data_IF_239761511491
#
_entry.id   IF_239761511491
#
_cell.length_a   1.000
_cell.length_b   1.000
_cell.length_c   1.000
_cell.angle_alpha   90.00
_cell.angle_beta   90.00
_cell.angle_gamma   90.00
#
_symmetry.space_group_name_H-M   'P 1'
#
loop_
_entity.id
_entity.type
_entity.pdbx_description
1 polymer ?
#
# COMPACT_ATOMS: atom_id res chain seq x y z
N UNK A 1 -12.43 4.69 24.46
CA UNK A 1 -11.25 5.71 24.85
C UNK A 1 -11.38 6.54 23.36
N UNK A 2 -11.30 7.83 23.11
CA UNK A 2 -11.16 8.89 22.02
C UNK A 2 -9.61 8.80 21.93
N UNK A 3 -9.70 8.76 20.35
CA UNK A 3 -8.41 8.92 19.45
C UNK A 3 -8.92 10.32 18.56
N UNK A 4 -8.07 10.39 18.09
CA UNK A 4 -8.08 11.82 16.92
C UNK A 4 -6.76 11.51 15.88
N UNK A 5 -7.06 10.93 14.63
CA UNK A 5 -5.87 11.46 13.69
C UNK A 5 -6.38 11.72 12.53
N UNK A 6 -5.45 12.11 11.11
CA UNK A 6 -5.75 12.36 10.18
C UNK A 6 -6.04 11.18 9.31
N UNK A 7 -7.07 11.17 8.73
CA UNK A 7 -6.65 9.83 7.94
C UNK A 7 -7.02 10.65 6.09
N UNK A 8 -6.50 10.16 5.11
CA UNK A 8 -6.64 10.68 3.78
C UNK A 8 -6.52 11.94 3.55
N UNK A 9 -5.76 12.96 4.50
CA UNK A 9 -6.03 14.58 4.69
C UNK A 9 -7.13 15.09 5.62
N UNK A 10 -8.30 13.88 5.76
CA UNK A 10 -9.27 14.31 7.08
C UNK A 10 -9.33 14.16 8.20
N UNK A 11 -8.91 15.37 9.20
CA UNK A 11 -9.50 14.81 10.47
C UNK A 11 -10.49 14.28 10.91
N UNK A 12 -10.00 13.32 11.65
CA UNK A 12 -11.30 12.12 12.35
C UNK A 12 -11.07 12.13 13.43
N UNK A 13 -12.37 12.28 15.00
CA UNK A 13 -12.06 11.81 15.88
C UNK A 13 -13.94 11.10 16.04
N UNK A 14 -12.96 10.10 16.56
CA UNK A 14 -14.19 9.09 17.37
C UNK A 14 -13.67 8.02 19.17
N UNK A 15 -14.92 8.02 19.31
CA UNK A 15 -14.51 7.14 20.46
C UNK A 15 -14.17 5.37 19.66
N UNK A 16 -13.38 4.90 19.97
CA UNK A 16 -13.08 3.21 19.95
C UNK A 16 -13.10 2.38 21.04
N UNK A 17 -13.33 1.28 20.73
CA UNK A 17 -12.55 -0.07 21.94
C UNK A 17 -11.19 0.06 21.64
N UNK A 18 -10.22 -0.36 23.01
CA UNK A 18 -9.18 0.04 23.02
C UNK A 18 -7.98 -1.52 22.25
N UNK A 19 -8.99 -2.55 22.20
CA UNK A 19 -8.63 -3.40 21.20
C UNK A 19 -8.95 -3.43 19.32
N UNK A 20 -9.19 -2.48 19.67
CA UNK A 20 -9.69 -1.90 17.79
C UNK A 20 -8.44 -2.20 16.98
N UNK A 21 -8.33 -3.00 16.06
CA UNK A 21 -7.39 -3.06 15.22
C UNK A 21 -7.12 -1.40 13.93
N UNK A 22 -6.34 -0.81 13.95
CA UNK A 22 -6.12 -0.16 12.86
C UNK A 22 -7.02 -0.53 11.55
N UNK A 23 -6.69 -1.91 10.50
CA UNK A 23 -7.58 -2.08 9.46
C UNK A 23 -8.93 -2.37 9.56
N UNK A 24 -9.52 -2.56 10.85
CA UNK A 24 -11.01 -2.27 11.14
C UNK A 24 -11.58 -0.92 11.51
N UNK A 25 -10.74 -0.24 11.65
CA UNK A 25 -11.20 1.50 11.78
C UNK A 25 -10.86 1.84 10.65
N UNK A 26 -10.24 2.27 9.65
CA UNK A 26 -9.74 2.53 8.22
C UNK A 26 -10.96 1.73 7.60
N UNK A 27 -11.38 0.68 7.29
CA UNK A 27 -12.54 0.01 6.94
C UNK A 27 -13.96 0.94 7.00
N UNK A 28 -14.02 0.63 8.46
CA UNK A 28 -15.44 1.49 8.90
C UNK A 28 -15.46 3.01 8.61
N UNK A 29 -14.51 3.94 8.27
CA UNK A 29 -14.43 4.99 7.44
C UNK A 29 -14.29 4.73 5.74
N UNK A 30 -14.56 3.92 5.14
CA UNK A 30 -14.86 3.88 3.41
C UNK A 30 -13.56 3.36 2.94
N UNK A 31 -12.31 2.95 3.78
CA UNK A 31 -11.16 2.65 3.28
C UNK A 31 -11.35 1.46 2.95
N UNK A 32 -12.06 0.81 1.99
CA UNK A 32 -12.43 -0.41 1.48
C UNK A 32 -10.97 -1.18 0.05
N UNK A 33 -9.94 -0.34 -0.17
CA UNK A 33 -8.96 -0.63 -0.12
C UNK A 33 -8.11 -1.88 0.07
N UNK A 34 -8.41 -1.26 1.70
CA UNK A 34 -7.48 -1.94 2.89
C UNK A 34 -8.30 -3.26 2.94
N UNK A 35 -7.33 -4.23 2.55
CA UNK A 35 -8.10 -5.77 2.52
C UNK A 35 -7.37 -6.62 3.97
N UNK A 36 -7.97 -7.70 4.22
CA UNK A 36 -7.56 -8.60 5.31
C UNK A 36 -7.36 -10.18 4.51
N UNK A 37 -6.20 -10.41 3.84
CA UNK A 37 -6.00 -11.51 3.50
C UNK A 37 -5.46 -12.43 4.03
N UNK A 38 -5.06 -12.38 5.36
CA UNK A 38 -4.71 -13.44 6.22
C UNK A 38 -4.84 -13.15 7.52
N UNK A 39 -4.50 -14.35 8.55
CA UNK A 39 -4.71 -13.98 9.74
C UNK A 39 -3.29 -13.87 10.78
N UNK A 40 -1.91 -13.98 9.47
CA UNK A 40 -0.75 -14.09 10.58
C UNK A 40 0.16 -13.03 9.92
N UNK A 41 -0.60 -12.05 8.96
CA UNK A 41 0.82 -11.08 9.30
C UNK A 41 1.63 -10.69 8.21
N UNK A 42 1.37 -11.50 7.55
CA UNK A 42 2.06 -12.08 6.28
C UNK A 42 1.97 -11.59 4.89
N UNK A 43 0.49 -11.39 4.45
CA UNK A 43 0.35 -10.78 3.05
C UNK A 43 0.44 -9.95 2.24
N UNK A 44 0.32 -8.87 3.43
CA UNK A 44 0.86 -7.09 2.71
C UNK A 44 -0.56 -6.63 2.22
N UNK A 45 -1.81 -7.52 2.15
CA UNK A 45 -2.91 -6.78 1.36
C UNK A 45 -3.47 -5.95 2.67
N UNK A 46 -3.29 -5.40 3.66
CA UNK A 46 -3.83 -4.33 4.68
C UNK A 46 -2.81 -3.22 4.93
N UNK A 47 -1.61 -2.71 4.24
CA UNK A 47 -0.89 -2.11 4.35
C UNK A 47 -1.09 -0.94 4.08
N UNK A 48 -0.91 0.31 5.25
CA UNK A 48 -1.45 1.56 5.11
C UNK A 48 0.18 2.40 5.37
N UNK A 49 0.26 3.61 5.32
CA UNK A 49 0.84 4.43 5.54
C UNK A 49 0.64 5.08 6.90
N UNK A 50 1.68 5.35 7.73
CA UNK A 50 1.50 6.11 9.09
C UNK A 50 2.74 6.95 9.16
N UNK A 51 2.19 8.51 8.86
CA UNK A 51 3.10 9.50 8.88
C UNK A 51 4.30 8.83 7.67
N UNK A 52 3.72 8.14 6.69
CA UNK A 52 4.41 8.06 5.10
C UNK A 52 5.08 6.92 5.27
N UNK A 53 5.00 5.95 6.44
CA UNK A 53 5.70 4.76 6.39
C UNK A 53 4.61 3.56 6.68
N UNK A 54 5.40 2.54 5.23
CA UNK A 54 4.14 1.55 5.93
C UNK A 54 3.89 0.46 6.49
N UNK A 55 3.01 -0.21 7.19
CA UNK A 55 2.44 -0.59 8.09
C UNK A 55 1.36 -1.58 7.72
N UNK A 56 1.27 -2.60 8.42
CA UNK A 56 0.39 -4.03 8.26
C UNK A 56 -0.81 -3.42 9.72
N UNK A 57 -1.63 -2.64 8.98
CA UNK A 57 -2.89 -2.19 9.88
C UNK A 57 -3.80 -3.15 10.43
N UNK A 58 -3.36 -4.40 9.88
CA UNK A 58 -4.11 -5.36 11.02
C UNK A 58 -2.89 -6.58 11.82
N UNK A 59 -1.83 -5.33 12.18
CA UNK A 59 -0.67 -5.86 13.54
C UNK A 59 -0.93 -4.70 14.10
N UNK A 60 -1.90 -3.60 14.16
CA UNK A 60 -1.35 -2.11 14.79
C UNK A 60 -2.73 -1.77 15.34
N UNK A 61 -2.76 -1.40 16.77
CA UNK A 61 -3.77 -0.88 17.10
C UNK A 61 -4.32 0.50 16.78
N UNK A 62 -5.75 0.82 16.52
CA UNK A 62 -6.06 2.02 16.35
C UNK A 62 -6.42 3.08 17.46
N UNK A 63 -5.89 2.68 18.56
CA UNK A 63 -5.45 3.53 19.49
C UNK A 63 -3.84 4.13 19.38
N UNK A 64 -3.09 3.10 18.49
CA UNK A 64 -1.70 3.84 18.65
C UNK A 64 -1.74 4.59 17.20
N UNK A 65 -2.48 5.00 16.58
CA UNK A 65 -2.65 5.70 15.60
C UNK A 65 -2.99 7.02 15.64
N UNK A 66 -3.33 7.23 17.46
CA UNK A 66 -3.91 8.89 17.91
C UNK A 66 -2.69 10.16 17.53
N UNK A 67 -3.27 11.00 17.15
CA UNK A 67 -2.17 12.10 16.40
C UNK A 67 -1.38 11.43 15.37
N UNK A 68 -1.46 10.62 14.42
CA UNK A 68 -0.98 10.16 13.22
C UNK A 68 -1.63 10.42 12.37
N UNK A 69 -0.98 10.53 11.09
CA UNK A 69 -1.38 10.66 9.75
C UNK A 69 -1.43 9.40 9.37
N UNK A 70 -2.82 9.09 8.94
CA UNK A 70 -3.10 7.72 7.94
C UNK A 70 -3.19 7.95 6.80
N UNK A 71 -2.71 6.82 5.92
CA UNK A 71 -3.08 7.34 4.18
C UNK A 71 -3.17 5.83 3.62
N UNK A 72 -4.18 5.87 3.00
CA UNK A 72 -4.70 4.53 2.61
C UNK A 72 -4.63 4.85 0.87
N UNK A 73 -4.86 3.74 0.05
CA UNK A 73 -4.59 3.94 -1.42
C UNK A 73 -5.69 4.92 -2.01
N UNK A 74 -6.78 5.34 -1.20
CA UNK A 74 -7.85 5.97 -1.33
C UNK A 74 -7.66 7.67 -1.40
N UNK A 75 -6.03 7.84 -0.80
CA UNK A 75 -5.78 9.08 -0.35
C UNK A 75 -3.99 9.04 -1.66
N UNK A 76 -4.25 8.05 -2.46
CA UNK A 76 -3.46 8.73 -3.28
C UNK A 76 -3.56 7.71 -4.72
N UNK A 77 -4.67 8.36 -4.81
CA UNK A 77 -5.34 7.72 -6.41
C UNK A 77 -4.80 8.34 -7.97
N UNK A 78 -4.02 9.27 -7.74
CA UNK A 78 -3.14 10.10 -8.86
C UNK A 78 -1.62 9.38 -8.85
N UNK A 79 -1.28 9.24 -8.36
CA UNK A 79 0.30 8.65 -7.89
C UNK A 79 -0.52 6.89 -7.95
N UNK A 80 -1.29 6.29 -7.49
CA UNK A 80 -1.71 5.16 -8.21
C UNK A 80 -2.12 4.41 -9.58
N UNK A 81 -2.76 5.51 -9.95
CA UNK A 81 -3.46 5.21 -11.41
C UNK A 81 -2.19 5.39 -12.56
N UNK A 82 -1.36 6.75 -11.88
CA UNK A 82 0.00 7.02 -12.83
C UNK A 82 0.57 5.41 -12.72
N UNK A 83 0.96 4.41 -11.60
CA UNK A 83 1.81 3.18 -11.61
C UNK A 83 1.52 1.89 -11.82
N UNK A 84 -0.38 1.94 -11.45
CA UNK A 84 -1.57 0.97 -12.07
C UNK A 84 -1.70 0.90 -13.14
N UNK A 85 -1.02 1.67 -14.33
CA UNK A 85 -1.02 1.39 -15.89
C UNK A 85 -0.26 0.85 -16.35
N UNK A 86 1.06 0.54 -15.88
CA UNK A 86 2.30 0.07 -15.83
C UNK A 86 1.52 -1.70 -15.52
N UNK A 87 1.10 -1.68 -14.35
CA UNK A 87 0.98 -2.98 -14.17
C UNK A 87 -0.16 -3.42 -15.11
N UNK A 88 -1.22 -2.81 -15.24
CA UNK A 88 -2.31 -3.23 -15.93
C UNK A 88 -1.95 -3.69 -17.60
N UNK A 89 -0.56 -2.46 -17.90
CA UNK A 89 -0.38 -3.14 -19.32
C UNK A 89 0.54 -4.58 -19.94
N UNK A 90 0.99 -4.77 -18.24
CA UNK A 90 1.84 -6.44 -18.45
C UNK A 90 0.92 -7.46 -18.30
N UNK A 91 -0.36 -7.09 -18.02
CA UNK A 91 -1.58 -8.37 -17.71
C UNK A 91 -1.32 -8.56 -16.42
N UNK A 92 -0.81 -8.21 -15.77
CA UNK A 92 -0.57 -8.61 -14.04
C UNK A 92 -1.63 -8.33 -13.01
N UNK A 93 -3.04 -8.06 -13.46
CA UNK A 93 -4.03 -8.02 -13.37
C UNK A 93 -5.07 -9.02 -13.28
N UNK A 94 -5.26 -9.91 -12.48
CA UNK A 94 -7.04 -11.32 -12.10
C UNK A 94 -7.53 -10.77 -11.64
N UNK A 95 -7.88 -11.31 -10.65
CA UNK A 95 -8.79 -10.76 -9.27
C UNK A 95 -9.18 -9.47 -9.06
N UNK A 96 -7.45 -9.13 -8.87
CA UNK A 96 -7.53 -7.15 -8.44
C UNK A 96 -7.16 -7.14 -6.83
N UNK A 97 -7.42 -8.63 -6.05
CA UNK A 97 -7.68 -8.78 -4.59
C UNK A 97 -6.37 -7.86 -4.04
N UNK A 98 -5.02 -8.55 -4.79
CA UNK A 98 -3.63 -8.06 -3.60
C UNK A 98 -3.17 -6.78 -4.55
N UNK A 99 -3.85 -6.30 -5.35
CA UNK A 99 -3.82 -4.82 -6.33
C UNK A 99 -3.36 -3.69 -5.23
N UNK A 100 -4.30 -2.97 -4.21
CA UNK A 100 -4.05 -2.32 -3.37
C UNK A 100 -3.08 -2.30 -2.29
N UNK A 101 -2.71 -3.22 -1.67
CA UNK A 101 -1.38 -3.52 -0.77
C UNK A 101 -0.22 -3.66 -1.75
N UNK A 102 -0.02 -3.83 -2.68
CA UNK A 102 1.01 -4.29 -3.72
C UNK A 102 1.41 -2.95 -4.29
N UNK A 103 0.39 -1.96 -4.56
CA UNK A 103 0.58 -0.69 -5.12
C UNK A 103 1.18 -0.05 -3.78
N UNK A 104 0.21 -0.15 -2.66
CA UNK A 104 1.44 0.88 -1.33
C UNK A 104 2.31 0.41 -1.29
N UNK A 105 2.82 -0.72 -1.08
CA UNK A 105 4.19 -1.32 -0.96
C UNK A 105 5.59 -1.07 -2.09
N UNK A 106 4.70 -0.95 -3.62
CA UNK A 106 5.63 -0.57 -4.09
C UNK A 106 6.04 0.83 -4.68
N UNK A 107 5.05 1.39 -4.41
CA UNK A 107 5.24 2.92 -3.67
C UNK A 107 5.88 3.88 -2.39
N UNK A 108 6.12 2.61 -1.51
CA UNK A 108 6.89 2.60 -0.38
C UNK A 108 8.32 2.54 -0.72
N UNK A 109 8.69 1.54 -1.47
CA UNK A 109 9.74 1.01 -1.92
C UNK A 109 10.28 2.52 -3.21
N UNK A 110 9.45 2.65 -3.84
CA UNK A 110 10.46 4.16 -4.69
C UNK A 110 10.34 5.13 -3.68
N UNK A 111 9.83 5.52 -2.85
CA UNK A 111 10.01 6.65 -1.80
C UNK A 111 11.26 6.31 -1.49
N UNK A 112 12.02 5.34 -0.70
CA UNK A 112 12.69 4.60 -0.02
C UNK A 112 14.43 4.56 -1.10
N UNK A 113 13.81 3.90 -2.12
CA UNK A 113 14.80 3.54 -3.14
C UNK A 113 14.34 4.06 -4.61
N UNK A 114 14.79 5.35 -5.09
CA UNK A 114 13.66 5.73 -6.35
C UNK A 114 13.99 5.24 -7.18
N UNK A 115 15.28 4.24 -7.52
CA UNK A 115 15.50 3.01 -8.93
C UNK A 115 16.20 2.19 -8.24
N UNK A 116 15.06 1.03 -7.77
CA UNK A 116 15.40 -0.27 -6.99
C UNK A 116 16.06 -1.13 -7.97
N UNK A 117 16.86 -1.59 -7.87
CA UNK A 117 17.25 -3.37 -9.07
C UNK A 117 15.90 -4.10 -9.01
N UNK A 118 16.08 -5.04 -10.04
CA UNK A 118 15.13 -6.56 -9.93
C UNK A 118 15.30 -6.96 -8.69
N UNK A 119 16.05 -7.28 -8.20
CA UNK A 119 16.69 -8.02 -7.05
C UNK A 119 16.18 -7.26 -5.64
N UNK A 120 16.30 -5.99 -5.58
CA UNK A 120 15.81 -5.00 -4.71
C UNK A 120 14.12 -4.93 -4.35
N UNK A 121 13.55 -5.10 -6.06
CA UNK A 121 12.03 -5.17 -6.05
C UNK A 121 11.58 -6.38 -5.31
N UNK A 122 12.12 -7.31 -6.26
CA UNK A 122 11.80 -9.00 -5.41
C UNK A 122 11.85 -9.24 -4.30
N UNK A 123 12.78 -8.77 -3.23
CA UNK A 123 12.66 -8.57 -1.68
C UNK A 123 11.66 -7.86 -0.89
N UNK A 124 11.68 -6.69 -1.27
CA UNK A 124 11.10 -5.69 -0.75
C UNK A 124 9.69 -6.18 -0.88
N UNK A 125 8.97 -6.73 -2.33
CA UNK A 125 7.73 -7.26 -2.04
C UNK A 125 7.52 -8.75 -2.14
N UNK A 126 8.42 -9.30 -1.07
CA UNK A 126 8.44 -10.91 -1.08
C UNK A 126 7.40 -11.16 -0.03
N UNK A 127 6.64 -9.99 0.72
CA UNK A 127 5.99 -10.02 1.75
C UNK A 127 4.20 -9.70 0.89
N UNK A 128 4.33 -9.33 -0.32
CA UNK A 128 3.13 -9.18 -0.97
C UNK A 128 2.34 -10.46 -1.56
N UNK A 129 1.54 -10.92 -1.04
CA UNK A 129 1.21 -12.10 -1.37
C UNK A 129 0.12 -12.10 -2.70
N UNK A 130 0.27 -12.62 -4.00
CA UNK A 130 -0.45 -12.91 -5.10
C UNK A 130 -1.18 -14.44 -5.27
N UNK A 131 -2.25 -14.73 -5.01
CA UNK A 131 -2.65 -16.28 -5.95
C UNK A 131 -2.67 -16.46 -7.60
N UNK A 132 -3.11 -15.32 -7.95
CA UNK A 132 -3.14 -15.35 -9.03
C UNK A 132 -2.13 -15.08 -10.62
N UNK A 133 -1.71 -14.04 -10.05
CA UNK A 133 -0.26 -13.26 -11.19
C UNK A 133 0.75 -14.33 -11.45
N UNK A 134 1.52 -15.08 -10.42
CA UNK A 134 2.62 -16.08 -10.26
C UNK A 134 3.92 -14.48 -10.02
N UNK A 135 3.26 -12.99 -9.99
CA UNK A 135 4.47 -12.50 -9.53
C UNK A 135 4.94 -11.39 -10.56
N UNK A 136 6.16 -12.51 -12.10
CA UNK A 136 6.41 -11.49 -13.09
C UNK A 136 5.90 -10.52 -13.72
N UNK A 137 4.67 -10.53 -14.33
CA UNK A 137 3.70 -9.62 -14.74
C UNK A 137 3.61 -8.50 -14.08
N UNK A 138 3.82 -8.57 -12.53
CA UNK A 138 4.17 -7.21 -11.20
C UNK A 138 5.02 -6.43 -11.55
N UNK A 139 6.66 -7.80 -11.84
CA UNK A 139 7.96 -7.40 -11.95
C UNK A 139 7.99 -6.64 -13.15
N UNK A 140 7.78 -6.95 -14.04
CA UNK A 140 8.04 -6.60 -15.52
C UNK A 140 7.30 -4.92 -15.75
N UNK A 141 5.96 -5.08 -14.66
CA UNK A 141 5.16 -3.51 -14.72
C UNK A 141 6.22 -2.63 -14.25
N UNK A 142 6.90 -2.76 -12.35
CA UNK A 142 7.27 -2.09 -11.99
C UNK A 142 8.68 -1.67 -12.46
N UNK A 143 9.52 -2.75 -13.30
CA UNK A 143 10.73 -2.17 -14.16
C UNK A 143 10.98 -1.03 -15.58
N UNK A 144 9.54 -1.83 -15.82
CA UNK A 144 9.30 -0.43 -17.40
C UNK A 144 8.39 0.58 -16.61
N UNK A 145 7.73 0.97 -15.70
CA UNK A 145 7.62 2.20 -14.50
C UNK A 145 8.82 2.61 -14.36
N UNK A 146 9.85 1.89 -13.66
CA UNK A 146 11.05 2.49 -13.32
C UNK A 146 11.97 2.99 -14.65
N UNK A 147 12.06 2.54 -15.74
CA UNK A 147 12.60 2.73 -16.96
C UNK A 147 12.17 4.33 -17.35
N UNK A 148 10.86 4.64 -17.20
CA UNK A 148 10.14 5.55 -17.88
C UNK A 148 10.28 6.70 -16.95
N UNK A 149 10.14 6.45 -15.83
CA UNK A 149 9.91 7.04 -14.32
C UNK A 149 11.60 7.79 -14.75
N UNK A 150 12.46 7.12 -14.96
CA UNK A 150 14.34 7.70 -15.40
C UNK A 150 14.41 8.71 -16.49
N UNK A 151 13.58 8.40 -17.47
CA UNK A 151 13.63 8.81 -18.93
C UNK A 151 12.90 9.94 -18.83
N UNK A 152 11.68 10.03 -18.09
CA UNK A 152 11.05 11.63 -17.39
C UNK A 152 11.79 13.01 -16.77
N UNK A 153 12.93 11.88 -15.94
CA UNK A 153 13.58 12.72 -14.73
C UNK A 153 14.85 13.02 -15.38
N UNK A 154 14.91 13.00 -16.56
CA UNK A 154 16.67 12.95 -16.97
C UNK A 154 17.62 12.05 -16.31
N UNK A 155 17.68 10.54 -16.23
CA UNK A 155 18.70 10.46 -14.78
C UNK A 155 18.98 9.30 -15.87
N UNK A 156 20.31 8.92 -16.00
CA UNK A 156 21.25 8.10 -16.86
C UNK A 156 21.52 7.16 -16.00
#
# INVERSE_FOLDING_TARGET
>A
MQITLTLNGVRVSEEIAPDMLLIDFVRAHGCKSVKRGCETSNCGLCTVFMDDEPVLSCSVLAARADGHKITTLEGLQEEAAEFGAFIADQGAEQCGFCNPGFIMNALALFREQPYPTEEQVKEYLAGNLCRCSGYEGQLRGIMSFLAWKKQKEGVQ
#
